data_IF_509766519793
#
_entry.id   IF_509766519793
#
_cell.length_a   1.000
_cell.length_b   1.000
_cell.length_c   1.000
_cell.angle_alpha   90.00
_cell.angle_beta   90.00
_cell.angle_gamma   90.00
#
_symmetry.space_group_name_H-M   'P 1'
#
loop_
_entity.id
_entity.type
_entity.pdbx_description
1 polymer ?
#
# COMPACT_ATOMS: atom_id res chain seq x y z
N UNK A 1 -20.47 -10.04 10.22
CA UNK A 1 -18.53 -10.34 10.72
C UNK A 1 -19.17 -10.49 12.38
N UNK A 2 -18.11 -11.82 12.97
CA UNK A 2 -18.10 -11.63 14.39
C UNK A 2 -16.96 -10.47 14.83
N UNK A 3 -16.62 -9.73 15.67
CA UNK A 3 -15.67 -9.01 16.09
C UNK A 3 -14.37 -9.04 15.99
N UNK A 4 -14.05 -10.65 16.29
CA UNK A 4 -13.06 -10.95 15.91
C UNK A 4 -12.08 -10.91 14.46
N UNK A 5 -13.03 -10.78 13.82
CA UNK A 5 -12.65 -11.06 11.99
C UNK A 5 -12.62 -9.50 11.94
N UNK A 6 -13.64 -8.46 12.53
CA UNK A 6 -13.48 -7.19 12.02
C UNK A 6 -11.79 -6.88 12.53
N UNK A 7 -11.95 -6.61 13.70
CA UNK A 7 -10.46 -6.74 14.35
C UNK A 7 -9.18 -7.26 13.66
N UNK A 8 -8.94 -8.77 13.07
CA UNK A 8 -8.52 -9.14 12.17
C UNK A 8 -8.04 -8.48 10.79
N UNK A 9 -9.79 -7.91 10.73
CA UNK A 9 -9.24 -7.39 8.94
C UNK A 9 -8.85 -5.66 9.54
N UNK A 10 -9.31 -4.77 10.33
CA UNK A 10 -8.42 -3.55 10.80
C UNK A 10 -7.25 -3.89 10.61
N UNK A 11 -6.48 -4.76 11.28
CA UNK A 11 -5.28 -4.80 11.49
C UNK A 11 -4.22 -5.37 10.47
N UNK A 12 -5.05 -5.88 9.65
CA UNK A 12 -4.67 -6.55 8.34
C UNK A 12 -4.32 -5.29 7.18
N UNK A 13 -5.57 -4.44 7.08
CA UNK A 13 -5.42 -3.21 6.16
C UNK A 13 -4.67 -2.32 7.15
N UNK A 14 -4.29 -1.92 8.16
CA UNK A 14 -3.61 -1.11 8.46
C UNK A 14 -2.38 -1.93 8.81
N UNK A 15 -1.11 -2.51 8.58
CA UNK A 15 -0.20 -3.38 8.82
C UNK A 15 -0.17 -3.63 10.19
N UNK A 16 -0.61 -3.75 11.19
CA UNK A 16 -0.50 -4.48 12.49
C UNK A 16 -0.57 -5.23 13.08
N UNK A 17 0.21 -5.70 13.60
CA UNK A 17 -0.09 -7.39 14.62
C UNK A 17 -0.85 -7.18 15.57
N UNK A 18 -1.42 -6.35 16.53
CA UNK A 18 -1.93 -6.17 17.73
C UNK A 18 -2.28 -4.62 17.72
N UNK A 19 -3.18 -4.98 18.71
CA UNK A 19 -4.06 -3.34 19.32
C UNK A 19 -3.24 -2.20 19.53
N UNK A 20 -2.40 -2.97 20.26
CA UNK A 20 -1.48 -2.22 21.25
C UNK A 20 -0.49 -1.20 19.79
N UNK A 21 0.22 -1.74 18.92
CA UNK A 21 0.82 -1.62 17.80
C UNK A 21 0.05 -0.48 16.79
N UNK A 22 -1.46 -0.77 16.58
CA UNK A 22 -2.46 -0.36 15.90
C UNK A 22 -2.81 1.30 16.89
N UNK A 23 -3.00 1.64 18.23
CA UNK A 23 -2.78 2.44 19.24
C UNK A 23 -1.54 3.27 18.96
N UNK A 24 -0.28 3.01 18.86
CA UNK A 24 0.63 3.74 18.65
C UNK A 24 0.94 4.23 17.58
N UNK A 25 0.98 3.55 16.76
CA UNK A 25 1.40 3.73 15.00
C UNK A 25 -0.23 4.46 14.14
N UNK A 26 -1.08 4.12 14.43
CA UNK A 26 -2.51 4.96 14.32
C UNK A 26 -3.26 5.27 15.08
N UNK A 27 -2.63 6.58 16.00
CA UNK A 27 -3.74 7.30 16.77
C UNK A 27 -4.81 7.84 16.37
N UNK A 28 -4.84 8.39 15.35
CA UNK A 28 -5.82 8.83 14.65
C UNK A 28 -6.89 7.97 14.51
N UNK A 29 -6.75 6.53 14.00
CA UNK A 29 -7.80 5.27 14.42
C UNK A 29 -8.38 5.37 15.70
N UNK A 30 -7.59 5.28 16.76
CA UNK A 30 -8.03 4.93 18.12
C UNK A 30 -7.81 6.03 19.29
N UNK A 31 -7.72 6.58 18.93
CA UNK A 31 -7.84 8.21 19.93
C UNK A 31 -9.28 8.61 20.54
N UNK A 32 -9.48 8.32 21.60
CA UNK A 32 -11.26 8.65 21.97
C UNK A 32 -11.76 7.40 22.07
N UNK A 33 -11.44 6.22 21.37
CA UNK A 33 -12.30 4.94 21.07
C UNK A 33 -11.65 3.94 21.98
N UNK A 34 -13.04 3.66 22.57
CA UNK A 34 -13.44 2.31 23.67
C UNK A 34 -13.42 0.80 22.51
N UNK A 35 -11.94 0.51 22.43
CA UNK A 35 -11.44 -0.72 21.65
C UNK A 35 -12.35 -2.09 21.95
N UNK A 36 -13.32 -2.11 23.48
CA UNK A 36 -13.78 -3.32 23.85
C UNK A 36 -14.83 -3.14 23.28
N UNK A 37 -15.17 -2.49 22.23
CA UNK A 37 -16.80 -2.16 21.65
C UNK A 37 -16.72 -2.50 20.28
N UNK A 38 -17.72 -3.84 19.47
CA UNK A 38 -18.12 -3.85 18.13
C UNK A 38 -18.01 -2.88 17.27
N UNK A 39 -18.90 -1.70 17.57
CA UNK A 39 -19.11 -0.63 17.07
C UNK A 39 -17.64 0.37 16.86
N UNK A 40 -17.03 0.58 17.75
CA UNK A 40 -16.01 1.23 17.52
C UNK A 40 -15.04 0.82 16.33
N UNK A 41 -14.50 -0.95 16.33
CA UNK A 41 -14.24 -1.66 15.26
C UNK A 41 -14.55 -1.56 14.00
N UNK A 42 -15.90 -1.54 13.99
CA UNK A 42 -16.69 -1.38 12.97
C UNK A 42 -16.22 -0.05 12.15
N UNK A 43 -16.49 1.06 12.81
CA UNK A 43 -16.33 2.50 12.61
C UNK A 43 -14.98 2.51 11.69
N UNK A 44 -14.01 2.18 12.65
CA UNK A 44 -12.24 2.01 12.26
C UNK A 44 -12.01 1.64 10.96
N UNK A 45 -13.12 0.20 10.77
CA UNK A 45 -12.86 -0.68 9.49
C UNK A 45 -13.32 0.30 8.59
N UNK A 46 -14.55 0.93 8.66
CA UNK A 46 -15.17 1.96 7.36
C UNK A 46 -14.50 2.77 7.01
N UNK A 47 -13.67 3.49 8.20
CA UNK A 47 -12.84 4.62 7.73
C UNK A 47 -11.04 4.26 7.28
N UNK A 48 -10.62 2.93 7.84
CA UNK A 48 -9.39 2.45 6.81
C UNK A 48 -10.43 2.02 5.22
N UNK A 49 -11.46 1.56 4.96
CA UNK A 49 -11.70 1.16 3.90
C UNK A 49 -11.91 2.81 3.01
N UNK A 50 -12.37 3.33 3.55
CA UNK A 50 -12.13 4.49 2.76
C UNK A 50 -11.21 5.57 2.46
N UNK A 51 -10.50 5.03 3.49
CA UNK A 51 -9.06 5.71 3.43
C UNK A 51 -8.29 4.90 2.23
N UNK A 52 -8.19 4.00 1.99
CA UNK A 52 -7.88 2.77 0.88
C UNK A 52 -8.65 3.36 -0.52
N UNK A 53 -9.81 3.24 -0.66
CA UNK A 53 -10.76 3.89 -1.67
C UNK A 53 -10.07 5.29 -2.59
N UNK A 54 -9.36 5.96 -1.09
CA UNK A 54 -9.35 7.78 -1.75
C UNK A 54 -7.53 7.35 -1.93
N UNK A 55 -6.68 6.36 -2.18
CA UNK A 55 -5.77 6.30 -2.39
C UNK A 55 -5.15 6.72 -1.17
N UNK A 56 -5.15 6.98 -0.14
CA UNK A 56 -4.75 7.47 1.31
C UNK A 56 -3.73 6.82 1.92
N UNK A 57 -3.92 5.67 1.99
CA UNK A 57 -3.25 4.50 2.70
C UNK A 57 -2.58 3.27 1.95
N UNK A 58 -2.02 4.05 1.27
CA UNK A 58 -0.93 2.86 0.01
C UNK A 58 -0.35 2.15 0.98
N UNK A 59 -0.76 0.57 0.89
CA UNK A 59 0.06 -0.03 1.88
C UNK A 59 1.43 -0.78 1.13
N UNK A 60 2.56 -0.82 1.75
CA UNK A 60 3.68 -1.52 1.11
C UNK A 60 3.65 -2.38 0.32
N UNK A 61 2.55 -3.50 0.51
CA UNK A 61 2.39 -4.17 -0.79
C UNK A 61 1.71 -4.03 -1.65
N UNK A 62 1.12 -2.83 -1.64
CA UNK A 62 0.08 -2.32 -3.18
C UNK A 62 1.81 -1.51 -3.32
N UNK A 63 2.52 -0.95 -3.17
CA UNK A 63 3.42 -0.18 -3.90
C UNK A 63 4.56 -1.68 -4.66
N UNK A 64 4.76 -2.57 -3.78
CA UNK A 64 5.52 -3.49 -3.85
C UNK A 64 4.84 -4.44 -5.86
N UNK A 65 3.43 -4.75 -5.60
CA UNK A 65 2.51 -4.38 -6.94
C UNK A 65 2.87 -3.93 -7.78
N UNK A 66 2.61 -2.87 -7.75
CA UNK A 66 2.59 -1.76 -8.59
C UNK A 66 4.15 -1.61 -9.62
N UNK A 67 5.02 -1.46 -8.34
CA UNK A 67 6.41 -2.10 -9.06
C UNK A 67 6.21 -3.65 -9.78
N UNK A 68 5.55 -4.48 -9.42
CA UNK A 68 5.99 -5.24 -10.23
C UNK A 68 5.12 -5.52 -11.20
N UNK A 69 4.09 -4.18 -11.77
CA UNK A 69 2.97 -4.19 -12.67
C UNK A 69 3.92 -3.35 -14.01
N UNK A 70 4.69 -2.31 -13.00
CA UNK A 70 5.63 -1.46 -14.04
C UNK A 70 6.82 -1.99 -14.73
N UNK A 71 7.60 -3.00 -13.55
CA UNK A 71 8.11 -3.91 -14.46
C UNK A 71 7.55 -5.15 -15.36
N UNK A 72 6.98 -5.34 -15.33
CA UNK A 72 6.11 -6.18 -16.30
C UNK A 72 5.98 -5.81 -17.48
N UNK A 73 5.02 -4.42 -17.30
CA UNK A 73 4.93 -3.41 -18.50
C UNK A 73 6.13 -3.26 -19.32
N UNK A 74 7.49 -3.11 -18.37
CA UNK A 74 8.68 -2.39 -19.42
C UNK A 74 9.23 -3.63 -19.88
N UNK A 75 9.09 -4.89 -19.54
CA UNK A 75 9.32 -6.23 -20.22
C UNK A 75 8.27 -6.55 -21.82
N UNK A 76 6.89 -6.17 -21.38
CA UNK A 76 6.69 -6.34 -22.57
C UNK A 76 6.69 -5.54 -23.69
N UNK A 77 6.57 -3.84 -23.15
CA UNK A 77 7.07 -3.09 -24.54
C UNK A 77 8.42 -3.34 -24.93
N UNK A 78 9.51 -3.57 -24.12
CA UNK A 78 10.92 -3.72 -24.41
C UNK A 78 10.90 -4.70 -25.79
N UNK A 79 10.25 -5.71 -25.78
CA UNK A 79 10.18 -7.16 -26.62
C UNK A 79 9.52 -6.50 -27.60
N UNK A 80 8.26 -5.75 -27.51
CA UNK A 80 7.67 -5.54 -28.93
C UNK A 80 8.67 -4.21 -29.85
N UNK A 81 9.76 -3.61 -28.87
CA UNK A 81 10.84 -3.01 -29.53
C UNK A 81 11.69 -3.69 -29.73
N UNK A 82 12.13 -4.85 -29.63
CA UNK A 82 13.38 -5.74 -30.10
C UNK A 82 14.04 -5.61 -29.10
N UNK A 83 14.25 -5.61 -27.85
CA UNK A 83 15.03 -5.25 -26.81
C UNK A 83 15.26 -6.78 -26.46
N UNK A 84 16.55 -6.91 -25.85
CA UNK A 84 16.70 -8.57 -24.68
C UNK A 84 16.23 -8.66 -23.73
N UNK A 85 15.86 -9.23 -22.67
CA UNK A 85 15.57 -8.89 -21.26
C UNK A 85 16.78 -8.82 -20.77
N UNK A 86 18.10 -8.42 -21.12
CA UNK A 86 19.33 -8.59 -20.45
C UNK A 86 19.47 -6.89 -20.45
N UNK A 87 18.82 -6.20 -21.75
CA UNK A 87 19.03 -5.01 -21.66
C UNK A 87 17.74 -4.40 -20.78
N UNK A 88 16.33 -4.76 -20.88
CA UNK A 88 15.33 -4.41 -20.26
C UNK A 88 15.36 -4.41 -18.63
N UNK A 89 16.61 -5.72 -18.13
CA UNK A 89 16.62 -5.64 -16.91
C UNK A 89 17.75 -4.34 -16.44
N UNK A 90 18.53 -4.23 -17.71
CA UNK A 90 19.80 -3.03 -17.30
C UNK A 90 18.70 -1.31 -17.07
N UNK A 91 17.73 -1.42 -18.02
CA UNK A 91 17.08 -0.23 -18.13
C UNK A 91 16.26 -0.32 -16.59
N UNK A 92 15.60 -1.11 -16.49
CA UNK A 92 14.89 -1.41 -15.11
C UNK A 92 15.48 -1.01 -14.17
N UNK A 93 17.29 -1.45 -13.82
CA UNK A 93 17.80 -1.45 -12.76
C UNK A 93 17.95 0.20 -12.77
N UNK A 94 18.39 1.10 -14.14
CA UNK A 94 18.76 2.19 -14.50
C UNK A 94 17.33 3.10 -13.26
N UNK A 95 16.47 2.67 -13.83
CA UNK A 95 14.95 3.69 -13.51
C UNK A 95 15.00 3.62 -11.36
N UNK A 96 15.59 2.44 -11.20
CA UNK A 96 15.56 2.31 -9.68
C UNK A 96 16.60 3.14 -9.14
N UNK A 97 17.34 3.20 -10.12
CA UNK A 97 18.66 3.57 -9.53
C UNK A 97 18.09 5.46 -9.52
N UNK A 98 17.92 6.06 -10.56
CA UNK A 98 17.46 7.46 -11.16
C UNK A 98 16.09 7.82 -9.71
N UNK A 99 15.17 6.95 -9.42
CA UNK A 99 14.19 7.15 -8.98
C UNK A 99 14.84 7.25 -7.04
N UNK A 100 15.93 7.17 -6.84
CA UNK A 100 16.37 7.05 -5.69
C UNK A 100 17.04 8.33 -5.37
N UNK A 101 17.31 9.35 -6.64
CA UNK A 101 17.83 10.52 -6.79
C UNK A 101 16.79 12.09 -7.03
N UNK A 102 16.15 11.57 -7.94
CA UNK A 102 15.32 12.28 -7.96
C UNK A 102 13.74 12.73 -7.49
N UNK A 103 13.14 13.32 -7.27
CA UNK A 103 12.03 13.76 -6.23
C UNK A 103 11.26 13.29 -7.57
N UNK A 104 10.25 12.35 -7.34
CA UNK A 104 9.30 11.89 -8.15
C UNK A 104 8.40 13.02 -7.85
N UNK A 105 8.64 14.09 -9.09
CA UNK A 105 6.75 15.24 -8.97
C UNK A 105 6.15 14.61 -10.43
N UNK A 106 5.04 13.56 -10.15
CA UNK A 106 4.04 13.80 -10.27
C UNK A 106 2.91 14.55 -10.87
N UNK A 107 2.86 15.22 -11.57
CA UNK A 107 2.22 16.35 -12.06
C UNK A 107 0.84 15.81 -12.52
N UNK A 108 -0.28 15.85 -11.37
CA UNK A 108 -2.20 15.85 -11.99
C UNK A 108 -1.98 15.97 -13.09
N UNK A 109 -2.48 15.23 -13.93
CA UNK A 109 -3.06 14.73 -15.47
C UNK A 109 -4.52 15.36 -15.03
#
# INVERSE_FOLDING_TARGET
MKMQDIKQEVLSLTCTTNTQQLKKERPDLTQGRDLRYKEQWVEIQRKVKRLQEQGQDMSLVDIEQSEQMLKNSLFEIGHITGLSNDQIEIDWQRIKLVSQFEDVHIEEL
#
